data_IF_468257388779
#
_entry.id   IF_468257388779
#
_cell.length_a   1.000
_cell.length_b   1.000
_cell.length_c   1.000
_cell.angle_alpha   90.00
_cell.angle_beta   90.00
_cell.angle_gamma   90.00
#
_symmetry.space_group_name_H-M   'P 1'
#
loop_
_entity.id
_entity.type
_entity.pdbx_description
1 polymer ?
#
# COMPACT_ATOMS: atom_id res chain seq x y z
N UNK A 1 9.67 23.55 39.34
CA UNK A 1 8.89 22.62 39.28
C UNK A 1 9.23 22.07 38.02
N UNK A 2 9.98 20.70 37.97
CA UNK A 2 10.23 20.15 36.78
C UNK A 2 9.27 19.35 36.21
N UNK A 3 8.93 18.98 35.39
CA UNK A 3 7.73 18.57 34.47
C UNK A 3 8.42 17.41 33.58
N UNK A 4 9.13 16.42 33.89
CA UNK A 4 9.21 14.98 33.67
C UNK A 4 8.31 13.77 34.10
N UNK A 5 7.84 13.34 33.10
CA UNK A 5 7.17 11.76 33.10
C UNK A 5 5.42 12.65 32.97
N UNK A 6 5.36 12.20 31.35
CA UNK A 6 3.85 11.57 31.04
C UNK A 6 4.81 10.99 29.69
N UNK A 7 5.84 9.53 29.40
CA UNK A 7 6.29 9.56 28.23
C UNK A 7 5.90 8.15 27.77
N UNK A 8 4.29 7.61 28.75
CA UNK A 8 3.91 6.48 27.96
C UNK A 8 2.16 6.52 28.09
N UNK A 9 1.90 6.63 27.01
CA UNK A 9 0.26 6.68 27.06
C UNK A 9 0.83 5.44 25.41
N UNK A 10 0.72 4.23 25.53
CA UNK A 10 1.24 3.44 24.68
C UNK A 10 -0.30 3.54 23.17
N UNK A 11 -1.24 4.12 23.84
CA UNK A 11 -2.82 3.90 23.08
C UNK A 11 -2.29 5.05 21.75
N UNK A 12 -1.55 6.07 21.86
CA UNK A 12 -1.34 7.38 21.14
C UNK A 12 -0.18 7.29 20.45
N UNK A 13 0.24 5.96 20.18
CA UNK A 13 1.49 5.13 19.10
C UNK A 13 0.97 4.50 17.63
N UNK A 14 -0.25 4.89 17.66
CA UNK A 14 -1.28 4.25 16.77
C UNK A 14 -0.71 5.01 15.48
N UNK A 15 0.23 4.27 14.96
CA UNK A 15 0.64 4.62 13.36
C UNK A 15 0.02 4.02 12.87
N UNK A 16 -1.36 3.57 12.70
CA UNK A 16 -1.53 2.47 12.07
C UNK A 16 -2.78 3.40 10.65
N UNK A 17 -2.62 2.87 9.58
CA UNK A 17 -3.34 3.35 8.76
C UNK A 17 -4.40 2.29 7.67
N UNK A 18 -5.66 2.41 8.34
CA UNK A 18 -6.32 1.48 7.87
C UNK A 18 -6.87 1.91 6.03
N UNK A 19 -6.69 0.61 5.91
CA UNK A 19 -7.44 1.21 4.36
C UNK A 19 -6.79 2.22 3.40
N UNK A 20 -5.12 1.86 3.44
CA UNK A 20 -4.43 2.45 2.28
C UNK A 20 -4.75 1.90 0.91
N UNK A 21 -4.49 2.61 -0.26
CA UNK A 21 -4.75 2.03 -1.74
C UNK A 21 -3.46 2.18 -2.09
N UNK A 22 -2.83 0.73 -3.07
CA UNK A 22 -1.87 0.53 -3.31
C UNK A 22 -1.68 -0.35 -4.24
N UNK A 23 -0.92 0.10 -5.40
CA UNK A 23 -0.88 -0.08 -6.51
C UNK A 23 0.30 -1.41 -6.86
N UNK A 24 0.43 -2.48 -7.64
CA UNK A 24 1.29 -3.34 -7.44
C UNK A 24 2.19 -2.74 -8.95
N UNK A 25 3.59 -2.55 -8.53
CA UNK A 25 4.46 -2.49 -9.67
C UNK A 25 5.77 -3.45 -9.98
N UNK A 26 5.71 -3.93 -11.13
CA UNK A 26 6.86 -4.65 -11.44
C UNK A 26 8.36 -4.03 -11.96
N UNK A 27 9.08 -4.14 -10.26
CA UNK A 27 10.69 -3.50 -10.37
C UNK A 27 11.72 -3.68 -11.22
N UNK A 28 11.75 -3.67 -12.15
CA UNK A 28 12.95 -4.06 -13.55
C UNK A 28 14.16 -4.33 -12.93
N UNK A 29 14.25 -3.26 -11.81
CA UNK A 29 15.87 -2.97 -10.93
C UNK A 29 16.28 -4.54 -10.40
N UNK A 30 15.15 -4.77 -9.45
CA UNK A 30 15.17 -5.84 -8.49
C UNK A 30 14.70 -6.80 -8.96
N UNK A 31 13.97 -7.47 -9.95
CA UNK A 31 13.02 -8.39 -10.70
C UNK A 31 11.78 -8.81 -9.66
N UNK A 32 11.48 -7.41 -9.11
CA UNK A 32 10.22 -8.25 -8.12
C UNK A 32 9.05 -7.25 -7.83
N UNK A 33 8.22 -7.78 -7.55
CA UNK A 33 6.62 -7.44 -7.38
C UNK A 33 6.78 -6.24 -6.51
N UNK A 34 6.47 -4.62 -6.25
CA UNK A 34 6.23 -3.50 -5.24
C UNK A 34 4.63 -3.38 -5.08
N UNK A 35 4.39 -3.04 -3.91
CA UNK A 35 3.58 -2.07 -3.49
C UNK A 35 3.97 -0.82 -3.57
N UNK A 36 3.06 0.58 -4.18
CA UNK A 36 3.37 1.90 -4.20
C UNK A 36 1.64 2.45 -3.67
N UNK A 37 1.72 3.21 -2.86
CA UNK A 37 0.83 4.05 -2.61
C UNK A 37 0.01 5.02 -3.90
N UNK A 38 -0.26 4.94 -4.06
CA UNK A 38 -1.39 5.88 -5.49
C UNK A 38 -1.60 6.93 -4.86
N UNK A 39 -2.23 8.16 -6.06
CA UNK A 39 -2.34 9.51 -5.68
C UNK A 39 -3.78 9.29 -5.43
N UNK A 40 -4.20 10.88 -4.69
CA UNK A 40 -5.25 11.69 -4.41
C UNK A 40 -6.22 10.50 -3.46
N UNK A 41 -5.36 9.98 -2.24
CA UNK A 41 -6.15 9.42 -1.18
C UNK A 41 -4.77 10.31 0.25
N UNK A 42 -6.10 10.27 1.60
CA UNK A 42 -4.88 11.00 2.28
C UNK A 42 -3.89 10.60 2.73
N UNK A 43 -3.14 9.86 2.16
CA UNK A 43 -1.54 9.41 2.78
C UNK A 43 -0.61 10.17 1.79
N UNK A 44 0.67 9.94 1.76
CA UNK A 44 1.34 10.58 1.00
C UNK A 44 1.59 9.58 -0.63
N UNK A 45 1.72 10.42 -1.24
CA UNK A 45 1.95 9.59 -2.46
C UNK A 45 3.23 8.55 -2.97
N UNK A 46 3.43 7.63 -3.38
CA UNK A 46 4.88 7.16 -4.12
C UNK A 46 5.71 6.57 -2.92
N UNK A 47 4.46 5.89 -1.40
CA UNK A 47 5.03 5.70 -0.45
C UNK A 47 5.11 4.07 -0.88
N UNK A 48 6.45 3.36 -0.32
CA UNK A 48 6.53 2.31 -0.45
C UNK A 48 5.87 1.14 0.67
N UNK A 49 5.23 0.32 0.09
CA UNK A 49 4.17 -0.38 1.19
C UNK A 49 5.20 -1.77 1.10
N UNK A 50 5.65 -2.30 1.97
CA UNK A 50 6.64 -3.39 2.63
C UNK A 50 5.85 -4.48 2.31
N UNK A 51 5.90 -5.66 1.53
CA UNK A 51 4.76 -7.08 1.77
C UNK A 51 5.66 -7.79 1.71
N UNK A 52 5.59 -9.33 2.22
CA UNK A 52 6.14 -10.18 1.69
C UNK A 52 6.61 -10.63 0.53
N UNK A 53 7.67 -10.81 -0.35
CA UNK A 53 7.48 -10.90 -1.98
C UNK A 53 7.15 -12.37 -2.51
N UNK A 54 6.54 -13.16 -2.13
CA UNK A 54 6.04 -14.50 -1.93
C UNK A 54 4.04 -14.41 -2.03
N UNK A 55 3.98 -13.08 -1.49
CA UNK A 55 2.42 -12.56 -1.69
C UNK A 55 2.47 -12.11 -2.93
N UNK A 56 2.99 -10.89 -2.96
CA UNK A 56 3.25 -9.76 -4.08
C UNK A 56 3.12 -10.29 -5.22
N UNK A 57 4.11 -11.44 -5.60
CA UNK A 57 4.50 -12.27 -7.25
C UNK A 57 3.10 -13.24 -7.33
N UNK A 58 2.35 -12.87 -6.73
CA UNK A 58 0.92 -13.71 -7.01
C UNK A 58 0.02 -12.41 -7.90
N UNK A 59 0.34 -11.31 -7.87
CA UNK A 59 -0.34 -10.30 -8.12
C UNK A 59 0.00 -9.53 -9.12
N UNK A 60 -1.21 -9.51 -10.15
CA UNK A 60 -0.91 -8.79 -11.55
C UNK A 60 -0.58 -7.72 -11.53
N UNK A 61 0.67 -6.59 -12.10
CA UNK A 61 0.97 -5.62 -12.38
C UNK A 61 -0.07 -4.61 -12.61
N UNK A 62 -0.40 -3.41 -12.07
CA UNK A 62 -1.07 -2.58 -12.20
C UNK A 62 -2.78 -2.52 -11.51
N UNK A 63 -2.75 -3.31 -10.95
CA UNK A 63 -3.82 -3.63 -10.00
C UNK A 63 -3.50 -2.77 -8.91
N UNK A 64 -4.70 -2.24 -8.36
CA UNK A 64 -4.64 -1.71 -6.87
C UNK A 64 -5.67 -2.13 -6.10
N UNK A 65 -5.04 -2.39 -4.98
CA UNK A 65 -5.28 -3.35 -3.93
C UNK A 65 -5.67 -2.18 -2.85
N UNK A 66 -6.63 -2.61 -1.43
CA UNK A 66 -6.74 -2.22 -0.81
C UNK A 66 -5.77 -2.96 0.52
N UNK A 67 -5.23 -2.10 1.30
CA UNK A 67 -4.04 -2.74 2.47
C UNK A 67 -3.86 -1.80 3.54
N UNK A 68 -4.37 -2.77 4.67
CA UNK A 68 -4.02 -2.40 5.89
C UNK A 68 -2.46 -2.33 6.27
N UNK A 69 -2.19 -0.79 6.82
CA UNK A 69 -0.89 -0.49 6.75
C UNK A 69 -0.32 -0.20 8.17
N UNK A 70 0.60 0.00 8.56
CA UNK A 70 1.56 0.77 9.45
C UNK A 70 2.58 1.27 8.89
N UNK A 71 2.19 2.80 9.21
CA UNK A 71 3.54 3.49 9.11
C UNK A 71 4.78 3.46 9.80
N UNK A 72 5.99 3.46 9.48
CA UNK A 72 7.30 3.62 9.92
C UNK A 72 8.05 4.58 9.35
N UNK A 73 8.05 4.87 10.19
CA UNK A 73 8.99 6.75 10.27
C UNK A 73 10.33 6.39 11.16
N UNK A 74 11.29 6.53 10.39
CA UNK A 74 12.40 6.16 11.09
C UNK A 74 13.47 7.18 10.83
N UNK A 75 14.08 7.94 12.22
CA UNK A 75 15.10 9.49 11.74
C UNK A 75 15.77 8.86 10.73
N UNK A 76 15.85 10.01 10.02
CA UNK A 76 17.12 9.97 8.79
C UNK A 76 16.75 8.93 7.54
N UNK A 77 15.62 8.36 7.69
CA UNK A 77 15.22 7.46 5.64
C UNK A 77 13.71 7.95 5.59
N UNK A 78 13.63 7.55 4.38
CA UNK A 78 12.38 7.76 3.86
C UNK A 78 11.38 7.08 4.75
N UNK A 79 10.01 7.55 5.15
CA UNK A 79 9.14 7.27 5.87
C UNK A 79 8.52 6.29 4.42
N UNK A 80 7.91 4.63 5.20
CA UNK A 80 7.13 3.89 4.47
C UNK A 80 6.04 2.82 5.16
N UNK A 81 5.48 2.51 4.62
CA UNK A 81 4.28 1.50 5.30
C UNK A 81 4.98 -0.14 5.19
N UNK A 82 4.09 -0.50 6.24
CA UNK A 82 4.32 -1.65 6.56
C UNK A 82 2.98 -2.53 6.32
N UNK A 83 2.81 -3.42 5.54
CA UNK A 83 1.11 -4.35 5.08
C UNK A 83 1.28 -5.49 6.53
N UNK A 84 0.19 -4.89 7.69
CA UNK A 84 -0.09 -6.05 8.69
C UNK A 84 -0.65 -7.02 9.04
N UNK A 85 -1.30 -7.26 7.91
CA UNK A 85 -1.06 -8.62 7.17
C UNK A 85 -1.13 -8.90 5.42
N UNK A 86 -0.23 -9.33 5.32
CA UNK A 86 0.45 -9.70 4.05
C UNK A 86 -0.72 -10.35 3.19
N UNK A 87 -1.90 -11.65 3.67
CA UNK A 87 -3.01 -12.50 3.59
C UNK A 87 -4.25 -11.45 3.30
N UNK A 88 -4.20 -10.73 3.76
CA UNK A 88 -5.34 -9.64 3.75
C UNK A 88 -5.36 -8.08 2.81
N UNK A 89 -4.57 -8.14 1.71
CA UNK A 89 -4.38 -7.18 0.57
C UNK A 89 -5.93 -7.76 -0.10
N UNK A 90 -6.55 -7.05 -0.33
CA UNK A 90 -8.13 -7.11 -1.23
C UNK A 90 -7.67 -6.78 -2.04
N UNK A 91 -8.59 -7.05 -3.42
CA UNK A 91 -8.19 -5.90 -4.46
C UNK A 91 -9.46 -4.79 -3.92
N UNK A 92 -8.96 -3.52 -4.00
CA UNK A 92 -9.92 -2.25 -3.81
C UNK A 92 -11.30 -2.34 -4.84
N UNK A 93 -12.42 -2.24 -4.14
CA UNK A 93 -13.67 -2.25 -4.98
C UNK A 93 -14.26 -0.80 -5.71
N UNK A 94 -13.28 -0.17 -4.60
CA UNK A 94 -13.20 1.39 -5.28
C UNK A 94 -12.55 1.42 -7.04
N UNK A 95 -12.09 0.58 -7.12
CA UNK A 95 -11.04 0.41 -8.62
C UNK A 95 -11.48 -0.93 -9.21
N UNK A 96 -13.08 -1.00 -9.20
CA UNK A 96 -13.44 -2.16 -9.95
C UNK A 96 -13.22 -2.20 -11.36
N UNK A 97 -13.81 -1.33 -12.11
CA UNK A 97 -14.29 -0.70 -13.45
C UNK A 97 -12.16 -0.55 -13.94
N UNK A 98 -11.56 -0.14 -13.11
CA UNK A 98 -9.47 -0.13 -13.23
C UNK A 98 -9.00 -1.40 -13.08
N UNK A 99 -9.44 -2.26 -12.63
CA UNK A 99 -8.51 -3.54 -12.23
C UNK A 99 -9.13 -4.25 -12.99
N UNK A 100 -10.77 -4.38 -13.44
CA UNK A 100 -11.47 -5.37 -14.89
C UNK A 100 -10.33 -4.88 -15.96
N UNK A 101 -10.16 -3.95 -15.85
CA UNK A 101 -9.39 -3.08 -17.67
C UNK A 101 -7.71 -4.12 -17.60
N UNK A 102 -7.35 -3.83 -16.18
CA UNK A 102 -6.04 -4.12 -15.66
C UNK A 102 -5.86 -5.70 -16.07
N UNK A 103 -6.44 -6.07 -15.70
CA UNK A 103 -6.91 -7.66 -15.49
C UNK A 103 -7.54 -7.77 -17.42
N UNK A 104 -8.27 -7.64 -17.71
CA UNK A 104 -8.52 -7.87 -19.27
C UNK A 104 -7.96 -7.29 -20.43
N UNK A 105 -7.11 -5.97 -19.95
CA UNK A 105 -6.38 -5.43 -21.20
C UNK A 105 -7.40 -4.03 -21.45
N UNK A 106 -6.86 -3.12 -21.18
CA UNK A 106 -7.48 -1.81 -21.96
C UNK A 106 -8.21 -2.15 -23.06
N UNK A 107 -7.85 -3.17 -24.05
CA UNK A 107 -8.56 -2.83 -25.65
C UNK A 107 -10.26 -3.47 -24.91
N UNK A 108 -10.46 -3.69 -24.08
CA UNK A 108 -12.46 -3.22 -24.35
C UNK A 108 -12.49 -2.12 -25.05
N UNK A 109 -12.27 -1.81 -26.10
CA UNK A 109 -12.74 -1.19 -27.01
C UNK A 109 -14.05 -2.01 -26.90
N UNK A 110 -15.28 -1.36 -26.76
CA UNK A 110 -16.99 -2.05 -26.85
C UNK A 110 -16.83 -1.71 -28.88
N UNK A 111 -16.37 -3.21 -29.15
CA UNK A 111 -16.90 -3.05 -30.99
C UNK A 111 -18.36 -3.27 -30.66
N UNK A 112 -18.98 -2.21 -30.81
CA UNK A 112 -20.67 -2.12 -31.54
C UNK A 112 -21.07 -3.29 -32.17
#
# INVERSE_FOLDING_TARGET
MQLSLIDEVPEFTKSYFVDVFAEALYDTKTEKMKLKTINGQQVPEDLKVAISSKFIANYPEGTIYKVDTKLVNIKGKRPYFIAKRAKYVQRAIEFFDYNLKVQYGFDYCRRK
#
